data_IF_642225937852
#
_entry.id   IF_642225937852
#
_cell.length_a   1.000
_cell.length_b   1.000
_cell.length_c   1.000
_cell.angle_alpha   90.00
_cell.angle_beta   90.00
_cell.angle_gamma   90.00
#
_symmetry.space_group_name_H-M   'P 1'
#
loop_
_entity.id
_entity.type
_entity.pdbx_description
1 polymer ?
#
# COMPACT_ATOMS: atom_id res chain seq x y z
N UNK A 1 -61.88 9.06 -41.13
CA UNK A 1 -60.78 9.09 -41.23
C UNK A 1 -60.64 8.56 -39.73
N UNK A 2 -59.35 7.92 -39.79
CA UNK A 2 -58.86 7.31 -38.63
C UNK A 2 -58.66 7.94 -37.78
N UNK A 3 -58.43 8.09 -36.59
CA UNK A 3 -58.15 6.65 -35.22
C UNK A 3 -58.71 6.66 -34.02
N UNK A 4 -59.28 5.12 -33.31
CA UNK A 4 -59.31 5.46 -32.00
C UNK A 4 -58.13 4.80 -31.49
N UNK A 5 -57.64 4.80 -29.86
CA UNK A 5 -58.49 4.10 -28.84
C UNK A 5 -58.36 4.93 -27.19
N UNK A 6 -59.16 4.75 -26.80
CA UNK A 6 -59.45 5.05 -25.20
C UNK A 6 -59.02 3.97 -24.79
N UNK A 7 -58.76 4.16 -22.73
CA UNK A 7 -59.80 2.94 -21.90
C UNK A 7 -58.95 2.15 -21.17
N UNK A 8 -58.71 2.78 -19.95
CA UNK A 8 -59.12 2.72 -18.81
C UNK A 8 -58.48 0.89 -17.74
N UNK A 9 -57.56 1.37 -16.70
CA UNK A 9 -57.64 0.25 -16.29
C UNK A 9 -59.05 -0.38 -15.57
N UNK A 10 -58.91 -2.28 -15.01
CA UNK A 10 -59.24 -2.60 -14.32
C UNK A 10 -59.12 -4.04 -14.43
N UNK A 11 -58.52 -5.03 -13.76
CA UNK A 11 -59.04 -6.25 -12.35
C UNK A 11 -58.09 -7.29 -12.47
N UNK A 12 -58.18 -7.34 -11.08
CA UNK A 12 -57.28 -8.81 -10.13
C UNK A 12 -57.95 -10.20 -10.23
N UNK A 13 -57.28 -11.21 -10.48
CA UNK A 13 -57.26 -12.20 -9.95
C UNK A 13 -57.90 -13.22 -11.22
N UNK A 14 -57.15 -14.18 -11.70
CA UNK A 14 -57.44 -15.87 -11.58
C UNK A 14 -56.47 -16.84 -11.22
N UNK A 15 -56.86 -17.92 -10.62
CA UNK A 15 -55.28 -18.53 -10.40
C UNK A 15 -55.18 -19.35 -11.21
N UNK A 16 -54.52 -20.02 -11.76
CA UNK A 16 -54.16 -21.37 -12.55
C UNK A 16 -52.51 -21.85 -12.58
N UNK A 17 -52.38 -22.68 -11.59
CA UNK A 17 -51.04 -23.66 -11.98
C UNK A 17 -51.16 -24.78 -12.81
N UNK A 18 -50.11 -24.13 -14.01
CA UNK A 18 -50.30 -25.23 -15.42
C UNK A 18 -48.92 -24.64 -15.96
N UNK A 19 -47.50 -25.24 -15.31
CA UNK A 19 -46.61 -25.95 -16.65
C UNK A 19 -45.56 -25.10 -17.23
N UNK A 20 -44.35 -24.99 -15.84
CA UNK A 20 -43.77 -24.23 -16.13
C UNK A 20 -42.77 -25.30 -17.04
N UNK A 21 -42.95 -25.58 -18.33
CA UNK A 21 -41.69 -26.59 -19.38
C UNK A 21 -40.27 -25.63 -19.31
N UNK A 22 -39.40 -25.81 -19.14
CA UNK A 22 -38.10 -24.93 -19.20
C UNK A 22 -38.09 -25.19 -20.66
N UNK A 23 -37.82 -23.69 -21.11
CA UNK A 23 -37.80 -23.64 -22.77
C UNK A 23 -36.03 -24.07 -23.20
N UNK A 24 -36.05 -25.25 -23.54
CA UNK A 24 -34.41 -25.62 -24.18
C UNK A 24 -33.99 -24.79 -24.63
N UNK A 25 -32.99 -24.21 -24.08
CA UNK A 25 -32.01 -22.68 -24.48
C UNK A 25 -31.44 -23.56 -25.99
N UNK A 26 -31.23 -23.30 -26.93
CA UNK A 26 -30.58 -23.22 -28.16
C UNK A 26 -29.37 -22.48 -27.71
N UNK A 27 -28.19 -23.81 -27.24
CA UNK A 27 -27.07 -22.87 -27.59
C UNK A 27 -26.85 -21.99 -28.71
N UNK A 28 -26.52 -20.76 -28.52
CA UNK A 28 -25.86 -19.81 -29.63
C UNK A 28 -24.99 -19.76 -29.04
N UNK A 29 -23.76 -20.29 -29.91
CA UNK A 29 -22.18 -20.38 -29.45
C UNK A 29 -22.12 -18.78 -29.18
N UNK A 30 -21.84 -18.04 -28.61
CA UNK A 30 -21.29 -16.81 -28.35
C UNK A 30 -19.52 -17.12 -28.87
N UNK A 31 -19.53 -16.48 -30.22
CA UNK A 31 -18.43 -16.81 -30.92
C UNK A 31 -17.89 -15.10 -30.20
N UNK A 32 -17.07 -15.02 -29.24
CA UNK A 32 -16.51 -13.94 -28.24
C UNK A 32 -15.17 -13.36 -29.02
N UNK A 33 -15.14 -14.30 -30.22
CA UNK A 33 -14.19 -14.13 -31.35
C UNK A 33 -13.96 -12.30 -32.12
N UNK A 34 -15.39 -12.63 -32.43
CA UNK A 34 -15.80 -11.26 -33.22
C UNK A 34 -15.90 -9.83 -32.39
N UNK A 35 -15.44 -9.85 -31.13
CA UNK A 35 -15.27 -8.79 -30.10
C UNK A 35 -14.09 -8.82 -29.63
N UNK A 36 -13.61 -9.55 -30.55
CA UNK A 36 -11.51 -9.68 -29.91
C UNK A 36 -10.72 -8.57 -30.80
N UNK A 37 -10.65 -7.49 -30.82
CA UNK A 37 -9.47 -6.75 -31.45
C UNK A 37 -8.41 -8.26 -31.24
N UNK A 38 -7.81 -8.01 -32.58
CA UNK A 38 -6.25 -9.49 -32.85
C UNK A 38 -5.46 -8.39 -31.57
N UNK A 39 -4.73 -9.31 -31.14
CA UNK A 39 -3.40 -8.70 -30.45
C UNK A 39 -2.34 -7.91 -31.09
N UNK A 40 -2.24 -8.49 -32.61
CA UNK A 40 -1.59 -7.89 -33.07
C UNK A 40 -1.79 -6.28 -33.84
N UNK A 41 -3.23 -6.07 -33.69
CA UNK A 41 -3.84 -4.27 -33.91
C UNK A 41 -4.39 -3.88 -32.93
N UNK A 42 -3.93 -4.41 -31.56
CA UNK A 42 -3.69 -3.72 -30.40
C UNK A 42 -2.96 -2.49 -30.16
N UNK A 43 -2.76 -1.55 -31.32
CA UNK A 43 -1.41 -0.76 -31.03
C UNK A 43 -1.60 0.17 -29.99
N UNK A 44 -1.59 -0.11 -29.06
CA UNK A 44 -1.48 0.98 -27.44
C UNK A 44 -0.30 1.91 -27.97
N UNK A 45 -0.33 2.64 -27.89
CA UNK A 45 1.22 3.75 -27.81
C UNK A 45 1.95 3.61 -26.53
N UNK A 46 1.31 2.72 -25.23
CA UNK A 46 1.85 2.81 -23.76
C UNK A 46 2.02 1.18 -23.85
N UNK A 47 2.00 0.42 -24.73
CA UNK A 47 2.45 -0.89 -24.58
C UNK A 47 3.37 -1.22 -25.11
N UNK A 48 4.86 -0.37 -25.73
CA UNK A 48 5.80 0.10 -26.01
C UNK A 48 6.94 -0.25 -24.38
N UNK A 49 8.16 -0.73 -24.67
CA UNK A 49 9.33 -0.81 -23.46
C UNK A 49 9.29 0.62 -23.63
N UNK A 50 9.30 1.72 -22.48
CA UNK A 50 10.41 2.82 -22.16
C UNK A 50 11.14 3.11 -22.66
N UNK A 51 11.33 3.90 -23.89
CA UNK A 51 12.99 3.78 -24.06
C UNK A 51 14.12 4.23 -23.33
N UNK A 52 15.32 3.98 -22.61
CA UNK A 52 15.86 4.62 -21.49
C UNK A 52 15.96 5.93 -21.30
N UNK A 53 16.03 6.68 -22.17
CA UNK A 53 15.74 8.32 -22.10
C UNK A 53 14.94 9.15 -21.37
N UNK A 54 13.61 7.98 -22.06
CA UNK A 54 12.28 8.28 -21.52
C UNK A 54 11.98 7.55 -19.63
N UNK A 55 12.63 6.64 -19.48
CA UNK A 55 12.70 6.13 -18.27
C UNK A 55 13.48 7.23 -17.29
N UNK A 56 14.70 8.16 -17.77
CA UNK A 56 15.43 8.99 -17.36
C UNK A 56 14.56 10.48 -16.89
N UNK A 57 13.84 10.54 -18.15
CA UNK A 57 12.81 11.72 -17.79
C UNK A 57 11.72 11.61 -16.96
N UNK A 58 11.40 10.57 -16.80
CA UNK A 58 10.16 10.26 -15.60
C UNK A 58 10.75 10.29 -14.55
N UNK A 59 12.15 9.80 -14.06
CA UNK A 59 12.51 9.78 -12.62
C UNK A 59 13.00 10.77 -12.09
N UNK A 60 13.29 12.00 -13.33
CA UNK A 60 13.34 13.55 -12.99
C UNK A 60 12.13 14.01 -12.54
N UNK A 61 11.25 13.55 -12.83
CA UNK A 61 10.25 14.45 -11.95
C UNK A 61 9.72 14.24 -10.46
N UNK A 62 9.35 15.32 -9.96
CA UNK A 62 9.20 15.39 -8.90
C UNK A 62 8.37 14.22 -7.95
N UNK A 63 7.23 13.68 -8.42
CA UNK A 63 6.93 12.43 -8.07
C UNK A 63 8.02 11.11 -7.75
N UNK A 64 8.43 10.97 -8.59
CA UNK A 64 9.62 10.06 -8.68
C UNK A 64 10.60 10.38 -7.91
N UNK A 65 11.47 11.20 -7.50
CA UNK A 65 12.36 12.22 -7.23
C UNK A 65 12.07 12.03 -5.27
N UNK A 66 10.53 12.36 -5.35
CA UNK A 66 10.38 12.36 -3.67
C UNK A 66 10.18 11.14 -3.02
N UNK A 67 9.95 10.06 -4.07
CA UNK A 67 10.03 8.58 -3.59
C UNK A 67 11.23 8.05 -2.76
N UNK A 68 12.21 8.59 -2.80
CA UNK A 68 13.71 8.45 -2.05
C UNK A 68 13.71 8.42 -0.48
N UNK A 69 13.01 9.91 -0.39
CA UNK A 69 12.46 10.23 1.01
C UNK A 69 11.81 9.66 1.62
N UNK A 70 10.72 8.64 1.10
CA UNK A 70 9.77 7.95 1.39
C UNK A 70 10.74 6.72 2.53
N UNK A 71 11.90 6.20 1.81
CA UNK A 71 12.74 5.36 2.72
C UNK A 71 13.04 5.68 3.71
N UNK A 72 12.52 5.78 4.37
CA UNK A 72 13.16 6.13 6.13
C UNK A 72 12.48 4.51 6.92
N UNK A 73 13.43 4.72 8.04
CA UNK A 73 13.15 3.89 9.26
C UNK A 73 12.13 4.34 9.99
N UNK A 74 11.15 3.73 10.63
CA UNK A 74 10.13 4.53 11.67
C UNK A 74 10.95 4.37 13.17
N UNK A 75 11.53 5.48 13.79
CA UNK A 75 12.24 5.26 15.08
C UNK A 75 11.55 5.22 16.32
N UNK A 76 11.54 4.77 17.33
CA UNK A 76 10.93 4.96 19.13
C UNK A 76 10.91 6.65 18.83
N UNK A 77 11.49 7.36 18.66
CA UNK A 77 11.23 9.09 18.56
C UNK A 77 10.59 9.09 17.84
N UNK A 78 10.13 8.78 16.64
CA UNK A 78 8.60 9.22 15.98
C UNK A 78 7.72 8.70 16.28
N UNK A 79 7.78 6.92 16.97
CA UNK A 79 6.62 7.07 18.01
C UNK A 79 5.85 7.59 18.82
N UNK A 80 7.02 8.38 19.85
CA UNK A 80 6.33 9.54 20.14
C UNK A 80 5.76 10.57 19.74
N UNK A 81 6.58 10.93 18.37
CA UNK A 81 6.28 12.09 17.73
C UNK A 81 4.25 11.96 17.33
N UNK A 82 4.75 10.64 16.92
CA UNK A 82 3.10 10.27 16.32
C UNK A 82 1.77 10.52 17.58
N UNK A 83 2.70 10.25 18.48
CA UNK A 83 1.90 10.16 20.05
C UNK A 83 1.57 11.34 20.56
N UNK A 84 1.69 12.86 19.84
CA UNK A 84 1.47 14.05 20.45
C UNK A 84 0.11 14.37 20.05
N UNK A 85 -0.72 15.07 21.13
CA UNK A 85 -2.08 15.94 21.19
C UNK A 85 -1.78 16.66 19.72
N UNK A 86 -0.89 17.48 19.74
CA UNK A 86 -0.92 17.98 18.47
C UNK A 86 -1.06 17.94 17.51
N UNK A 87 -0.73 16.30 16.90
CA UNK A 87 -0.92 16.25 15.77
C UNK A 87 -1.69 16.48 14.70
N UNK A 88 -2.89 16.50 15.05
CA UNK A 88 -4.29 16.73 14.22
C UNK A 88 -4.12 18.19 14.11
N UNK A 89 -3.24 19.45 14.45
CA UNK A 89 -3.25 21.07 14.54
C UNK A 89 -2.14 20.67 12.92
N UNK A 90 -0.97 19.95 13.62
CA UNK A 90 0.37 19.85 12.80
C UNK A 90 -0.02 19.48 11.21
N UNK A 91 -1.03 18.22 10.91
CA UNK A 91 -1.41 17.63 10.17
C UNK A 91 -2.20 18.57 9.23
N UNK A 92 -3.13 19.38 10.00
CA UNK A 92 -3.92 20.52 8.88
C UNK A 92 -2.73 21.41 8.19
N UNK A 93 -1.79 21.85 8.96
CA UNK A 93 -1.55 23.23 8.40
C UNK A 93 0.03 22.33 7.28
N UNK A 94 0.23 21.45 7.70
CA UNK A 94 0.97 21.22 6.49
C UNK A 94 0.12 20.05 5.28
N UNK A 95 -0.87 20.08 5.62
CA UNK A 95 -1.58 19.58 4.10
C UNK A 95 -1.30 20.00 3.00
N UNK A 96 -1.22 21.36 3.13
CA UNK A 96 -0.93 22.29 1.57
C UNK A 96 0.78 21.75 1.51
N UNK A 97 1.30 21.43 1.90
CA UNK A 97 2.79 21.49 2.20
C UNK A 97 3.36 19.87 1.24
N UNK A 98 2.53 18.62 1.59
CA UNK A 98 2.34 17.42 1.02
C UNK A 98 2.76 17.10 0.09
N UNK A 99 3.86 16.36 0.07
CA UNK A 99 4.35 16.12 -1.37
C UNK A 99 2.99 15.19 -2.18
N UNK A 100 2.11 14.81 -1.62
CA UNK A 100 0.80 13.95 -2.37
C UNK A 100 0.33 15.33 -3.30
N UNK A 101 -0.46 16.33 -2.21
CA UNK A 101 -0.46 17.44 -3.05
C UNK A 101 0.05 17.79 -4.09
N UNK A 102 1.33 18.17 -4.08
CA UNK A 102 2.18 18.55 -5.16
C UNK A 102 1.97 17.47 -6.21
N UNK A 103 1.82 16.31 -5.68
CA UNK A 103 2.08 15.52 -7.22
C UNK A 103 0.30 15.22 -7.63
N UNK A 104 -0.55 15.55 -7.14
CA UNK A 104 -1.60 15.69 -7.70
C UNK A 104 -2.17 17.39 -8.63
N UNK A 105 -1.22 17.88 -8.13
CA UNK A 105 -1.34 19.62 -8.51
C UNK A 105 -1.66 19.93 -10.22
N UNK A 106 -1.06 18.87 -10.92
CA UNK A 106 -1.74 19.04 -12.62
C UNK A 106 -3.11 18.85 -12.74
N UNK A 107 -3.36 17.66 -12.40
CA UNK A 107 -4.57 16.92 -12.56
C UNK A 107 -5.59 18.14 -11.96
N UNK A 108 -5.27 18.55 -10.37
CA UNK A 108 -5.90 19.71 -9.89
C UNK A 108 -6.32 20.68 -10.20
N UNK A 109 -5.34 21.19 -11.54
CA UNK A 109 -5.38 22.61 -11.81
C UNK A 109 -6.00 22.04 -12.87
N UNK A 110 -5.78 21.09 -13.65
CA UNK A 110 -6.83 20.98 -14.95
C UNK A 110 -8.43 21.21 -14.58
N UNK A 111 -8.76 20.50 -13.51
CA UNK A 111 -9.97 20.56 -13.25
C UNK A 111 -10.99 21.64 -12.48
N UNK A 112 -9.42 22.64 -11.72
CA UNK A 112 -9.61 23.56 -11.60
C UNK A 112 -9.88 24.62 -12.39
N UNK A 113 -8.87 25.02 -14.03
CA UNK A 113 -9.33 25.53 -15.43
C UNK A 113 -10.82 25.06 -15.97
N UNK A 114 -11.00 23.36 -15.71
CA UNK A 114 -12.32 23.15 -16.49
C UNK A 114 -13.56 23.99 -15.64
N UNK A 115 -13.84 23.98 -14.16
CA UNK A 115 -14.64 24.59 -13.48
C UNK A 115 -14.77 25.58 -13.39
N UNK A 116 -13.53 26.55 -13.80
CA UNK A 116 -13.53 27.50 -14.00
C UNK A 116 -14.43 28.70 -15.28
N UNK A 117 -13.60 27.39 -16.12
CA UNK A 117 -14.61 27.41 -18.15
C UNK A 117 -16.19 27.74 -17.73
N UNK A 118 -16.44 26.29 -16.89
CA UNK A 118 -17.98 26.11 -17.04
C UNK A 118 -18.76 27.23 -16.32
N UNK A 119 -18.30 27.69 -15.01
CA UNK A 119 -18.48 28.86 -14.49
C UNK A 119 -19.06 30.29 -15.10
N UNK A 120 -17.51 30.00 -15.84
CA UNK A 120 -17.61 31.75 -16.96
C UNK A 120 -18.79 31.31 -17.92
N UNK A 121 -18.55 30.31 -18.59
CA UNK A 121 -19.18 29.97 -19.31
C UNK A 121 -21.35 30.41 -19.18
N UNK A 122 -21.52 29.45 -17.88
CA UNK A 122 -22.74 29.87 -17.83
C UNK A 122 -23.43 31.26 -17.02
N UNK A 123 -22.40 31.78 -16.48
CA UNK A 123 -22.26 32.99 -16.15
C UNK A 123 -22.44 34.03 -16.83
N UNK A 124 -21.64 34.11 -18.12
CA UNK A 124 -21.35 35.28 -19.10
C UNK A 124 -22.59 34.67 -20.47
N UNK A 125 -23.04 34.20 -20.73
CA UNK A 125 -23.79 33.45 -21.59
C UNK A 125 -25.19 33.09 -21.51
N UNK A 126 -25.25 32.51 -19.74
CA UNK A 126 -26.61 31.86 -19.75
C UNK A 126 -27.57 32.98 -18.97
N UNK A 127 -26.65 33.08 -17.59
CA UNK A 127 -27.85 33.60 -16.44
C UNK A 127 -27.36 34.38 -16.09
N UNK A 128 -25.97 35.64 -16.83
CA UNK A 128 -25.38 37.14 -16.47
C UNK A 128 -24.98 36.88 -14.94
N UNK A 129 -24.42 37.85 -14.85
CA UNK A 129 -23.68 38.02 -13.54
C UNK A 129 -24.15 39.20 -12.76
N UNK A 130 -23.92 39.16 -11.37
CA UNK A 130 -23.97 40.58 -10.38
C UNK A 130 -22.27 40.83 -10.23
N UNK A 131 -22.83 42.29 -10.71
CA UNK A 131 -21.34 42.96 -10.11
C UNK A 131 -21.25 43.60 -8.71
N UNK A 132 -20.05 43.77 -7.74
CA UNK A 132 -19.81 44.06 -6.75
C UNK A 132 -20.84 45.45 -6.25
N UNK A 133 -21.37 45.69 -6.68
CA UNK A 133 -22.77 46.87 -6.31
C UNK A 133 -23.94 46.08 -6.31
N UNK A 134 -24.23 44.97 -6.84
CA UNK A 134 -25.19 44.15 -6.48
C UNK A 134 -26.13 44.56 -7.88
N UNK A 135 -25.40 44.71 -9.13
CA UNK A 135 -26.72 45.53 -10.10
C UNK A 135 -26.18 44.14 -11.11
N UNK A 136 -27.32 42.95 -11.97
CA UNK A 136 -27.28 42.40 -12.34
C UNK A 136 -27.16 42.55 -13.90
N UNK A 137 -26.44 42.41 -14.76
CA UNK A 137 -25.72 42.11 -16.24
C UNK A 137 -26.25 41.09 -16.82
N UNK A 138 -26.78 41.14 -18.09
CA UNK A 138 -27.78 40.79 -18.83
C UNK A 138 -26.44 39.87 -19.76
N UNK A 139 -26.70 38.48 -20.43
CA UNK A 139 -25.75 37.43 -20.81
C UNK A 139 -25.14 37.95 -21.76
N UNK A 140 -24.09 38.00 -22.13
CA UNK A 140 -22.93 38.41 -23.49
C UNK A 140 -23.94 37.77 -24.27
N UNK A 141 -24.64 38.24 -25.51
CA UNK A 141 -25.15 37.83 -26.86
C UNK A 141 -26.63 37.11 -26.51
N UNK A 142 -27.49 37.67 -25.74
CA UNK A 142 -28.85 37.48 -25.74
C UNK A 142 -29.72 37.80 -27.14
N UNK A 143 -29.12 38.47 -28.09
CA UNK A 143 -30.05 38.72 -29.01
C UNK A 143 -29.30 38.40 -30.07
N UNK A 144 -28.51 37.26 -30.48
CA UNK A 144 -27.39 36.85 -31.45
C UNK A 144 -28.03 35.16 -31.76
N UNK A 145 -28.80 34.62 -31.19
CA UNK A 145 -29.25 33.09 -31.56
C UNK A 145 -30.90 33.28 -30.51
N UNK A 146 -31.65 32.95 -31.99
CA UNK A 146 -33.14 32.49 -31.13
C UNK A 146 -33.72 31.50 -30.27
N UNK A 147 -32.55 30.35 -30.12
CA UNK A 147 -32.84 29.30 -29.58
C UNK A 147 -32.02 29.39 -28.55
N UNK A 148 -31.43 30.64 -27.82
CA UNK A 148 -30.59 30.38 -26.59
C UNK A 148 -28.97 30.02 -26.62
N UNK A 149 -28.28 29.68 -25.68
CA UNK A 149 -27.24 29.51 -25.51
C UNK A 149 -27.51 28.18 -24.65
N UNK A 150 -26.98 26.58 -24.91
CA UNK A 150 -27.36 25.98 -23.67
C UNK A 150 -26.62 26.17 -22.57
N UNK A 151 -27.27 25.65 -21.30
CA UNK A 151 -26.29 25.79 -20.23
C UNK A 151 -25.60 24.47 -20.12
N UNK A 152 -24.61 25.02 -19.25
CA UNK A 152 -23.22 23.78 -19.42
C UNK A 152 -23.55 23.19 -17.54
N UNK A 153 -24.99 22.68 -17.25
CA UNK A 153 -25.12 21.68 -16.46
C UNK A 153 -25.85 20.95 -16.64
N UNK A 154 -25.97 19.79 -15.67
CA UNK A 154 -25.85 18.55 -15.59
C UNK A 154 -26.98 18.21 -14.24
N UNK A 155 -27.95 17.25 -14.37
CA UNK A 155 -28.65 17.41 -12.69
C UNK A 155 -27.32 16.32 -11.73
N UNK A 156 -28.12 16.64 -10.45
CA UNK A 156 -27.04 16.58 -9.13
C UNK A 156 -27.23 14.95 -9.10
N UNK A 157 -28.44 14.35 -9.45
CA UNK A 157 -28.83 13.18 -9.14
C UNK A 157 -27.80 11.91 -9.53
N UNK A 158 -27.48 11.43 -10.67
CA UNK A 158 -26.67 10.92 -11.55
C UNK A 158 -25.36 10.52 -10.52
N UNK A 159 -24.43 11.92 -9.91
CA UNK A 159 -23.46 11.98 -9.22
C UNK A 159 -23.61 10.89 -8.04
N UNK A 160 -24.60 11.98 -7.17
CA UNK A 160 -25.27 11.15 -6.20
C UNK A 160 -25.22 9.64 -6.09
N UNK A 161 -25.59 8.78 -7.31
CA UNK A 161 -25.86 7.42 -7.51
C UNK A 161 -24.44 7.22 -7.76
N UNK A 162 -23.59 7.72 -8.93
CA UNK A 162 -22.65 7.34 -9.25
C UNK A 162 -21.34 6.92 -7.71
N UNK A 163 -20.97 8.45 -6.90
CA UNK A 163 -20.20 8.42 -5.98
C UNK A 163 -20.15 7.74 -4.89
N UNK A 164 -20.98 6.27 -4.91
CA UNK A 164 -21.27 5.63 -3.68
C UNK A 164 -20.63 4.34 -4.60
N UNK A 165 -20.46 4.01 -6.27
CA UNK A 165 -19.83 3.18 -6.80
C UNK A 165 -18.74 3.53 -7.03
N UNK A 166 -17.39 4.51 -7.11
CA UNK A 166 -16.43 5.60 -7.52
C UNK A 166 -16.13 5.15 -6.53
N UNK A 167 -16.50 5.78 -4.76
CA UNK A 167 -15.64 5.05 -3.38
C UNK A 167 -15.49 3.99 -3.11
N UNK A 168 -16.34 2.83 -3.63
CA UNK A 168 -16.28 1.64 -3.44
C UNK A 168 -14.86 1.17 -4.29
N UNK A 169 -14.53 1.12 -5.56
CA UNK A 169 -13.79 1.15 -6.64
C UNK A 169 -12.27 1.44 -6.09
N UNK A 170 -12.26 2.53 -5.23
CA UNK A 170 -11.04 3.26 -4.93
C UNK A 170 -10.61 2.73 -3.63
N UNK A 171 -11.56 2.07 -3.02
CA UNK A 171 -11.73 1.72 -1.48
C UNK A 171 -10.85 0.01 -2.02
N UNK A 172 -11.94 -0.40 -2.88
CA UNK A 172 -11.16 -1.70 -3.56
C UNK A 172 -9.59 -1.93 -4.38
N UNK A 173 -9.28 -0.74 -4.76
CA UNK A 173 -7.51 -0.25 -5.51
C UNK A 173 -6.54 -0.46 -4.17
N UNK A 174 -7.35 0.73 -3.07
CA UNK A 174 -6.46 0.86 -1.81
C UNK A 174 -5.95 -0.55 -1.52
N UNK A 175 -7.13 -1.52 -1.01
CA UNK A 175 -6.86 -2.64 -0.48
C UNK A 175 -5.65 -3.45 -1.19
N UNK A 176 -6.28 -3.16 -2.59
CA UNK A 176 -5.23 -4.23 -3.11
C UNK A 176 -3.37 -4.08 -3.32
N UNK A 177 -3.64 -2.59 -3.44
CA UNK A 177 -1.99 -2.04 -3.25
C UNK A 177 -1.43 -1.83 -2.07
N UNK A 178 -2.03 -1.92 -0.88
CA UNK A 178 -2.15 -2.05 0.57
C UNK A 178 -1.63 -3.88 1.00
N UNK A 179 -2.19 -4.58 0.38
CA UNK A 179 -1.75 -6.15 0.36
C UNK A 179 -0.65 -6.15 -0.32
N UNK A 180 -0.40 -5.82 -1.62
CA UNK A 180 1.00 -5.97 -2.08
C UNK A 180 1.74 -5.08 -1.38
N UNK A 181 1.73 -3.86 -1.20
CA UNK A 181 2.83 -3.50 0.35
C UNK A 181 3.47 -4.26 1.26
N UNK A 182 1.99 -4.99 1.61
CA UNK A 182 2.35 -5.79 3.26
C UNK A 182 2.97 -6.82 2.31
N UNK A 183 3.00 -7.37 2.06
CA UNK A 183 4.06 -8.92 1.11
C UNK A 183 4.70 -8.79 0.88
N UNK A 184 5.42 -7.40 0.31
CA UNK A 184 6.62 -6.92 0.02
C UNK A 184 7.77 -6.65 1.53
N UNK A 185 6.64 -5.98 2.30
CA UNK A 185 7.27 -5.86 3.45
C UNK A 185 7.79 -7.73 4.28
N UNK A 186 6.73 -7.90 4.35
CA UNK A 186 6.66 -9.56 4.75
C UNK A 186 7.93 -10.37 4.15
N UNK A 187 7.78 -10.22 3.10
CA UNK A 187 9.00 -10.61 2.16
C UNK A 187 10.42 -10.64 2.65
N UNK A 188 10.80 -9.24 2.71
CA UNK A 188 11.78 -8.68 3.07
C UNK A 188 12.56 -8.47 4.78
N UNK A 189 10.81 -8.82 5.74
CA UNK A 189 10.98 -9.41 6.88
C UNK A 189 11.68 -10.91 7.07
N UNK A 190 11.00 -11.34 6.05
CA UNK A 190 11.95 -13.21 6.25
C UNK A 190 13.18 -13.04 5.43
N UNK A 191 13.73 -12.00 4.50
CA UNK A 191 15.38 -11.70 3.93
C UNK A 191 16.04 -11.45 5.36
N UNK A 192 15.33 -10.47 6.68
CA UNK A 192 16.20 -10.34 7.06
C UNK A 192 16.52 -10.87 8.34
N UNK A 193 15.19 -11.84 8.91
CA UNK A 193 15.16 -12.88 9.73
C UNK A 193 16.84 -14.33 9.53
N UNK A 194 16.10 -14.85 8.25
CA UNK A 194 16.72 -16.11 7.61
C UNK A 194 18.41 -15.16 7.43
N UNK A 195 18.60 -14.51 6.85
CA UNK A 195 20.44 -13.69 6.91
C UNK A 195 20.78 -13.46 8.01
N UNK A 196 20.35 -13.48 9.37
CA UNK A 196 20.66 -13.33 10.66
C UNK A 196 20.86 -14.78 11.47
N UNK A 197 19.69 -15.53 11.08
CA UNK A 197 19.67 -16.93 11.36
C UNK A 197 20.77 -18.04 10.60
N UNK A 198 21.20 -17.82 9.48
CA UNK A 198 22.23 -17.92 8.68
C UNK A 198 23.80 -18.10 9.27
N UNK A 199 23.90 -16.56 9.37
CA UNK A 199 25.03 -16.08 10.32
C UNK A 199 25.10 -16.42 11.74
N UNK A 200 24.37 -16.52 12.67
CA UNK A 200 23.97 -16.99 13.66
C UNK A 200 24.31 -18.74 14.13
N UNK A 201 23.73 -19.44 12.93
CA UNK A 201 23.99 -20.79 13.23
C UNK A 201 25.59 -21.11 12.72
N UNK A 202 26.07 -19.96 11.73
CA UNK A 202 27.48 -20.39 11.33
C UNK A 202 28.57 -20.28 12.76
N UNK A 203 28.32 -18.68 12.98
CA UNK A 203 29.50 -18.66 13.89
C UNK A 203 28.94 -19.34 15.11
N UNK A 204 27.97 -20.30 15.63
CA UNK A 204 28.24 -21.29 17.12
C UNK A 204 28.84 -22.66 16.34
N UNK A 205 27.94 -22.99 14.79
CA UNK A 205 28.52 -24.02 14.43
C UNK A 205 29.94 -24.16 14.34
N UNK A 206 30.07 -23.11 13.73
CA UNK A 206 31.97 -22.78 12.96
C UNK A 206 32.93 -23.55 14.45
N UNK A 207 32.76 -22.82 15.74
CA UNK A 207 32.95 -22.81 16.97
C UNK A 207 33.25 -24.45 17.19
N UNK A 208 32.07 -25.44 17.02
CA UNK A 208 31.70 -26.89 17.26
C UNK A 208 32.45 -27.36 16.69
N UNK A 209 33.22 -27.02 15.30
CA UNK A 209 33.94 -27.91 14.55
C UNK A 209 36.01 -27.09 14.58
N UNK A 210 36.43 -27.78 14.84
CA UNK A 210 38.06 -26.93 15.00
C UNK A 210 38.53 -26.82 13.79
N UNK A 211 38.47 -26.72 12.64
CA UNK A 211 38.50 -26.49 11.25
C UNK A 211 38.14 -24.87 10.28
N UNK A 212 37.40 -24.84 11.00
CA UNK A 212 37.06 -23.37 10.37
C UNK A 212 37.46 -22.22 10.66
N UNK A 213 38.48 -21.68 9.86
CA UNK A 213 38.97 -20.22 9.58
C UNK A 213 37.81 -18.88 9.85
N UNK A 214 38.66 -17.94 10.82
CA UNK A 214 37.70 -16.84 10.69
C UNK A 214 37.51 -16.14 9.24
N UNK A 215 38.10 -16.31 8.21
CA UNK A 215 38.41 -15.81 6.77
C UNK A 215 36.82 -16.98 6.02
N UNK A 216 36.82 -18.14 6.15
CA UNK A 216 35.78 -18.56 6.10
C UNK A 216 33.90 -17.80 6.34
N UNK A 217 34.40 -17.70 7.86
CA UNK A 217 33.01 -16.69 8.64
C UNK A 217 32.85 -15.61 7.84
N UNK A 218 33.87 -14.91 7.95
CA UNK A 218 33.93 -13.41 6.89
C UNK A 218 32.90 -13.51 5.63
N UNK A 219 33.23 -14.62 5.24
CA UNK A 219 32.97 -15.15 3.69
C UNK A 219 31.74 -15.16 3.43
N UNK A 220 31.49 -16.32 4.54
CA UNK A 220 30.08 -16.50 4.48
C UNK A 220 28.88 -15.09 5.02
N UNK A 221 29.64 -14.42 5.64
CA UNK A 221 28.86 -12.83 5.74
C UNK A 221 28.31 -12.60 4.48
N UNK A 222 29.93 -12.22 3.86
CA UNK A 222 29.60 -11.35 2.89
C UNK A 222 28.58 -12.19 1.82
N UNK A 223 28.62 -12.92 1.47
CA UNK A 223 27.69 -13.91 0.94
C UNK A 223 26.41 -13.43 0.93
N UNK A 224 26.09 -13.94 2.66
CA UNK A 224 24.77 -13.15 3.04
C UNK A 224 24.56 -12.06 2.78
N UNK A 225 25.32 -10.61 3.05
CA UNK A 225 24.95 -9.73 2.76
C UNK A 225 24.93 -9.20 1.01
N UNK A 226 25.74 -9.37 0.43
CA UNK A 226 25.58 -9.58 -1.14
C UNK A 226 24.05 -10.55 -1.68
N UNK A 227 23.37 -11.29 -0.76
CA UNK A 227 21.79 -11.40 -1.58
C UNK A 227 21.02 -10.60 -1.04
N UNK A 228 21.19 -9.87 -0.19
CA UNK A 228 20.24 -9.50 0.52
C UNK A 228 20.53 -7.63 -0.82
N UNK A 229 21.81 -7.08 -1.06
CA UNK A 229 22.02 -6.51 -1.63
C UNK A 229 21.71 -6.62 -2.86
N UNK A 230 21.81 -8.06 -3.59
CA UNK A 230 21.66 -8.01 -5.33
C UNK A 230 19.91 -8.29 -5.23
N UNK A 231 19.18 -8.83 -4.30
CA UNK A 231 17.70 -8.59 -4.23
C UNK A 231 17.11 -7.02 -4.40
N UNK A 232 17.63 -6.08 -3.57
CA UNK A 232 17.08 -4.71 -3.97
C UNK A 232 17.82 -3.98 -5.04
N UNK A 233 18.92 -4.28 -5.32
CA UNK A 233 19.19 -4.10 -6.98
C UNK A 233 18.29 -4.66 -8.35
N UNK A 234 17.84 -6.17 -7.96
CA UNK A 234 16.94 -6.34 -9.48
C UNK A 234 15.64 -5.63 -8.84
N UNK A 235 15.29 -5.07 -7.53
CA UNK A 235 14.00 -4.42 -7.39
C UNK A 235 13.73 -3.41 -7.67
N UNK A 236 14.99 -2.77 -8.06
CA UNK A 236 15.34 -1.32 -8.31
C UNK A 236 15.10 -1.15 -10.06
N UNK A 237 14.80 0.29 -10.50
CA UNK A 237 15.40 0.57 -11.67
C UNK A 237 16.61 0.83 -11.68
N UNK A 238 17.58 0.21 -13.05
CA UNK A 238 19.06 0.64 -13.23
C UNK A 238 19.37 1.59 -12.83
N UNK A 239 19.16 2.51 -13.47
CA UNK A 239 19.22 3.87 -12.72
C UNK A 239 19.57 4.54 -11.89
N UNK A 240 18.54 3.59 -11.01
CA UNK A 240 18.67 4.30 -9.61
C UNK A 240 19.89 4.11 -9.08
N UNK A 241 20.08 2.30 -8.92
CA UNK A 241 21.44 1.58 -8.21
C UNK A 241 22.08 0.62 -8.83
N UNK A 242 22.42 0.79 -9.85
CA UNK A 242 23.34 -0.17 -11.01
C UNK A 242 24.54 0.57 -10.10
N UNK A 243 25.00 1.68 -10.32
CA UNK A 243 26.50 1.90 -9.91
C UNK A 243 26.61 1.78 -8.43
N UNK A 244 25.58 2.50 -7.34
CA UNK A 244 25.86 1.91 -6.10
C UNK A 244 26.15 0.15 -5.71
N UNK A 245 25.30 -0.70 -6.77
CA UNK A 245 25.85 -1.87 -6.50
C UNK A 245 26.98 -2.33 -7.37
N UNK A 246 27.60 -1.84 -7.92
CA UNK A 246 29.16 -1.68 -8.45
C UNK A 246 29.79 -1.50 -7.41
N UNK A 247 29.85 -0.10 -6.59
CA UNK A 247 30.18 0.61 -5.77
C UNK A 247 30.43 -0.17 -4.18
N UNK A 248 29.05 -0.94 -3.76
CA UNK A 248 29.06 -1.57 -2.78
C UNK A 248 30.12 -2.91 -3.40
N UNK A 249 29.98 -3.65 -4.23
CA UNK A 249 30.89 -4.68 -4.20
C UNK A 249 32.14 -4.62 -4.79
N UNK A 250 33.17 -3.47 -5.19
CA UNK A 250 34.24 -3.09 -5.15
C UNK A 250 34.83 -2.93 -3.57
N UNK A 251 34.24 -1.83 -2.93
CA UNK A 251 34.43 -1.50 -1.83
C UNK A 251 34.14 -2.55 -0.21
N UNK A 252 33.07 -3.47 -0.79
CA UNK A 252 32.92 -4.53 0.80
C UNK A 252 33.69 -5.59 0.66
N UNK A 253 33.26 -6.13 -0.62
CA UNK A 253 33.57 -7.44 -0.86
C UNK A 253 35.09 -8.02 -0.53
N UNK A 254 35.66 -8.81 0.59
CA UNK A 254 36.96 -9.21 0.47
C UNK A 254 37.62 -9.78 -0.85
N UNK A 255 36.62 -10.73 -1.37
CA UNK A 255 37.16 -11.66 -2.81
C UNK A 255 36.49 -10.72 -3.69
N UNK A 256 37.14 -10.14 -4.42
CA UNK A 256 37.42 -9.41 -5.87
C UNK A 256 37.25 -10.58 -6.91
N UNK A 257 37.40 -11.52 -7.19
CA UNK A 257 36.91 -12.51 -7.96
C UNK A 257 35.33 -12.54 -7.73
N UNK A 258 34.75 -13.04 -6.67
CA UNK A 258 33.54 -13.24 -6.42
C UNK A 258 32.50 -12.22 -6.73
N UNK A 259 33.51 -10.91 -6.68
CA UNK A 259 32.76 -9.47 -6.74
C UNK A 259 32.09 -9.59 -8.30
N UNK A 260 32.94 -9.49 -9.08
CA UNK A 260 32.89 -9.72 -10.81
C UNK A 260 32.40 -10.18 -11.10
N UNK A 261 32.63 -11.94 -10.91
CA UNK A 261 31.62 -13.10 -10.76
C UNK A 261 30.16 -12.58 -10.11
N UNK A 262 29.85 -11.97 -9.14
CA UNK A 262 28.41 -11.68 -9.10
C UNK A 262 27.72 -10.56 -9.74
N UNK A 263 28.77 -9.53 -10.43
CA UNK A 263 28.18 -8.50 -10.74
C UNK A 263 27.99 -8.79 -12.48
N UNK A 264 28.81 -9.87 -13.35
CA UNK A 264 28.55 -10.19 -14.15
C UNK A 264 27.57 -11.19 -14.22
N UNK A 265 26.77 -11.80 -13.24
CA UNK A 265 25.85 -12.73 -12.87
C UNK A 265 24.76 -12.34 -14.12
N UNK A 266 24.29 -13.65 -14.62
CA UNK A 266 23.01 -12.68 -15.26
C UNK A 266 21.54 -12.71 -14.23
N UNK A 267 21.77 -13.62 -12.63
CA UNK A 267 20.57 -13.64 -11.92
C UNK A 267 21.43 -13.67 -10.83
N UNK A 268 21.99 -11.87 -10.44
CA UNK A 268 22.75 -11.58 -8.89
C UNK A 268 22.36 -12.32 -8.11
N UNK A 269 20.98 -12.40 -7.37
CA UNK A 269 20.64 -13.19 -6.42
C UNK A 269 20.36 -14.63 -6.05
N UNK A 270 20.23 -15.17 -7.28
CA UNK A 270 20.71 -17.00 -7.52
C UNK A 270 22.07 -17.13 -6.92
N UNK A 271 22.94 -15.89 -8.25
CA UNK A 271 24.72 -16.67 -7.36
C UNK A 271 24.93 -15.82 -6.31
N UNK A 272 24.33 -15.79 -5.40
CA UNK A 272 24.57 -15.23 -3.89
C UNK A 272 24.72 -16.06 -3.61
N UNK A 273 23.12 -16.73 -3.47
CA UNK A 273 22.48 -18.18 -3.06
C UNK A 273 23.73 -19.39 -3.12
N UNK A 274 24.17 -19.34 -4.42
CA UNK A 274 24.96 -20.44 -4.49
C UNK A 274 26.26 -20.18 -3.70
N UNK A 275 26.66 -19.14 -3.77
CA UNK A 275 27.91 -18.58 -2.97
C UNK A 275 27.73 -18.82 -1.47
N UNK A 276 26.55 -18.56 -0.76
CA UNK A 276 26.09 -18.69 0.38
C UNK A 276 26.42 -20.41 0.54
N UNK A 277 25.24 -21.17 -0.11
CA UNK A 277 25.55 -22.80 0.08
C UNK A 277 27.12 -23.17 -0.30
N UNK A 278 27.83 -22.72 -1.02
CA UNK A 278 29.25 -23.53 -0.98
C UNK A 278 29.94 -22.60 0.13
N UNK A 279 30.03 -21.61 1.17
CA UNK A 279 30.82 -21.45 1.99
C UNK A 279 29.85 -22.53 2.94
N UNK A 280 29.19 -22.88 3.32
CA UNK A 280 28.11 -23.57 4.10
C UNK A 280 28.33 -25.14 3.94
N UNK A 281 29.00 -25.57 2.63
CA UNK A 281 29.87 -26.89 2.05
C UNK A 281 30.95 -26.79 2.63
N UNK A 282 31.85 -25.87 2.57
CA UNK A 282 32.73 -25.66 2.97
C UNK A 282 33.16 -25.60 4.31
N UNK A 283 32.30 -25.47 5.50
CA UNK A 283 32.26 -25.91 6.89
C UNK A 283 32.44 -27.20 6.99
N UNK A 284 32.03 -27.96 6.46
CA UNK A 284 31.85 -29.73 6.49
C UNK A 284 30.91 -29.54 7.50
N UNK A 285 29.49 -29.26 8.25
CA UNK A 285 28.68 -29.24 9.25
C UNK A 285 28.41 -31.07 9.10
N UNK A 286 27.48 -31.26 10.45
CA UNK A 286 27.19 -32.38 10.58
C UNK A 286 25.86 -32.56 9.32
N UNK A 287 25.76 -33.26 8.77
CA UNK A 287 24.28 -33.75 8.08
C UNK A 287 23.02 -33.19 8.62
N UNK A 288 22.99 -33.60 10.02
CA UNK A 288 21.45 -32.86 10.34
C UNK A 288 21.37 -31.14 10.62
N UNK A 289 22.63 -30.52 10.83
CA UNK A 289 23.29 -28.96 11.17
C UNK A 289 22.97 -28.82 9.42
N UNK A 290 23.48 -29.26 8.28
CA UNK A 290 23.37 -28.88 7.00
C UNK A 290 22.15 -28.78 6.68
N UNK A 291 21.19 -29.66 7.09
CA UNK A 291 19.78 -29.61 6.40
C UNK A 291 18.99 -28.47 7.44
N UNK A 292 19.11 -28.01 8.21
CA UNK A 292 18.70 -27.10 9.02
C UNK A 292 19.07 -25.38 8.82
N UNK A 293 20.22 -25.60 8.08
CA UNK A 293 20.73 -24.30 7.45
C UNK A 293 19.93 -24.53 6.32
N UNK A 294 20.19 -25.39 5.34
CA UNK A 294 19.56 -25.09 3.96
C UNK A 294 18.00 -25.23 4.03
N UNK A 295 17.04 -25.40 4.61
CA UNK A 295 16.28 -25.04 5.12
C UNK A 295 15.93 -23.54 5.25
N UNK A 296 16.91 -22.34 5.91
CA UNK A 296 16.77 -20.59 6.33
C UNK A 296 17.61 -20.44 5.09
N UNK A 297 18.50 -21.24 4.11
CA UNK A 297 18.51 -20.88 2.90
C UNK A 297 17.92 -20.92 1.71
N UNK A 298 16.83 -21.88 1.91
CA UNK A 298 15.36 -22.29 0.92
C UNK A 298 14.70 -20.76 1.60
N UNK A 299 14.27 -20.90 2.68
CA UNK A 299 13.57 -19.43 3.11
C UNK A 299 14.24 -18.08 2.70
N UNK A 300 15.49 -17.63 2.02
CA UNK A 300 15.83 -16.47 1.22
C UNK A 300 15.35 -16.91 -0.10
N UNK A 301 15.15 -17.88 -0.95
CA UNK A 301 14.87 -18.48 -1.84
C UNK A 301 12.98 -18.24 -2.13
N UNK A 302 12.39 -18.57 -1.33
CA UNK A 302 11.26 -17.81 -1.03
C UNK A 302 11.13 -16.33 -1.31
N UNK A 303 11.60 -15.83 -0.17
CA UNK A 303 11.39 -14.31 -0.36
C UNK A 303 11.96 -13.58 -1.58
N UNK A 304 13.10 -14.59 -2.12
CA UNK A 304 13.56 -14.10 -3.72
C UNK A 304 12.47 -14.01 -4.69
N UNK A 305 11.13 -14.99 -4.29
CA UNK A 305 10.60 -15.63 -5.22
C UNK A 305 9.38 -14.82 -5.51
N UNK A 306 8.92 -14.42 -4.48
CA UNK A 306 8.13 -13.75 -3.63
C UNK A 306 7.95 -12.48 -4.30
N UNK A 307 9.71 -11.69 -4.03
CA UNK A 307 10.04 -10.25 -4.66
C UNK A 307 9.78 -10.16 -6.14
N UNK A 308 10.42 -11.16 -6.98
CA UNK A 308 10.35 -10.94 -8.13
C UNK A 308 8.91 -11.24 -8.83
N UNK A 309 7.71 -12.38 -7.81
CA UNK A 309 6.23 -12.09 -8.36
C UNK A 309 5.68 -11.07 -8.08
N UNK A 310 6.23 -10.23 -7.05
CA UNK A 310 5.75 -8.74 -6.87
C UNK A 310 6.24 -8.14 -7.82
N UNK A 311 7.36 -7.91 -7.98
CA UNK A 311 8.09 -6.90 -9.20
C UNK A 311 7.20 -7.04 -10.11
N UNK A 312 7.14 -8.23 -11.08
CA UNK A 312 6.72 -8.60 -12.55
C UNK A 312 5.42 -8.67 -12.38
N UNK A 313 4.91 -9.21 -11.57
CA UNK A 313 3.38 -9.23 -11.90
C UNK A 313 2.59 -8.24 -11.41
N UNK A 314 1.89 -6.83 -12.18
CA UNK A 314 1.34 -5.57 -11.52
C UNK A 314 0.09 -6.00 -10.89
N UNK A 315 -1.00 -5.34 -10.34
CA UNK A 315 -2.19 -5.37 -10.05
C UNK A 315 -2.62 -5.35 -12.13
N UNK A 316 -3.95 -6.21 -12.38
CA UNK A 316 -4.46 -6.42 -13.63
C UNK A 316 -4.32 -4.67 -13.95
N UNK A 317 -4.31 -4.48 -15.25
CA UNK A 317 -4.10 -3.00 -15.66
C UNK A 317 -5.57 -2.60 -16.34
N UNK A 318 -6.40 -3.43 -16.70
CA UNK A 318 -7.24 -3.22 -17.08
C UNK A 318 -8.62 -2.76 -15.96
N UNK A 319 -8.28 -2.94 -14.63
CA UNK A 319 -8.69 -2.51 -13.26
C UNK A 319 -8.08 -1.12 -12.94
N UNK A 320 -7.07 -0.93 -13.46
CA UNK A 320 -6.25 0.25 -12.75
C UNK A 320 -6.76 1.50 -13.87
N UNK A 321 -6.31 1.37 -15.02
CA UNK A 321 -7.05 1.99 -16.03
C UNK A 321 -8.44 2.37 -16.01
N UNK A 322 -9.46 1.44 -15.82
CA UNK A 322 -11.07 1.50 -15.77
C UNK A 322 -11.47 2.28 -14.52
N UNK A 323 -10.62 2.30 -13.40
CA UNK A 323 -10.69 3.05 -12.29
C UNK A 323 -10.34 4.54 -12.49
N UNK A 324 -9.17 4.84 -13.10
CA UNK A 324 -8.48 6.03 -13.23
C UNK A 324 -9.54 6.88 -14.52
N UNK A 325 -9.85 6.08 -15.52
CA UNK A 325 -11.15 6.85 -16.58
C UNK A 325 -12.19 7.00 -15.70
N UNK A 326 -12.40 6.01 -15.09
CA UNK A 326 -14.45 6.49 -14.49
C UNK A 326 -13.91 7.88 -13.52
N UNK A 327 -13.02 7.68 -12.44
CA UNK A 327 -12.30 9.05 -11.68
C UNK A 327 -12.34 10.44 -12.45
N UNK A 328 -11.41 10.24 -13.47
CA UNK A 328 -11.29 11.50 -14.48
C UNK A 328 -12.44 11.88 -15.13
N UNK A 329 -13.50 11.03 -16.18
CA UNK A 329 -14.84 11.16 -16.48
C UNK A 329 -15.58 11.96 -15.09
N UNK A 330 -15.80 11.02 -14.49
CA UNK A 330 -16.87 12.15 -13.13
C UNK A 330 -16.33 13.22 -12.57
N UNK A 331 -14.40 13.55 -12.01
CA UNK A 331 -14.22 14.51 -11.42
C UNK A 331 -14.48 15.99 -12.74
N UNK A 332 -14.01 15.47 -14.21
CA UNK A 332 -14.39 16.10 -14.87
C UNK A 332 -16.17 16.94 -15.63
N UNK A 333 -16.65 16.06 -15.37
CA UNK A 333 -18.21 16.38 -15.21
C UNK A 333 -18.64 16.81 -13.81
N UNK A 334 -18.45 16.52 -12.72
CA UNK A 334 -18.95 17.12 -10.86
C UNK A 334 -19.01 18.41 -11.62
N UNK A 335 -18.28 19.41 -11.84
CA UNK A 335 -18.53 21.15 -11.82
C UNK A 335 -20.11 21.21 -12.52
N UNK A 336 -20.40 21.05 -13.45
CA UNK A 336 -21.75 20.94 -14.12
C UNK A 336 -23.05 20.44 -13.24
N UNK A 337 -21.97 19.19 -12.41
CA UNK A 337 -23.39 19.08 -11.31
C UNK A 337 -23.69 19.69 -10.35
N UNK A 338 -22.95 20.82 -9.81
CA UNK A 338 -22.45 21.09 -9.00
C UNK A 338 -22.62 22.52 -8.92
N UNK A 339 -22.82 23.34 -10.39
CA UNK A 339 -22.97 24.67 -10.57
C UNK A 339 -24.80 25.25 -9.73
N UNK A 340 -25.84 23.98 -10.07
CA UNK A 340 -27.29 24.57 -9.49
C UNK A 340 -27.50 24.57 -8.26
N UNK A 341 -26.65 23.94 -7.40
CA UNK A 341 -26.53 23.93 -5.84
C UNK A 341 -25.83 24.86 -5.49
N UNK A 342 -24.71 25.23 -6.23
CA UNK A 342 -23.72 26.61 -5.71
C UNK A 342 -24.10 28.30 -5.83
N UNK A 343 -25.38 28.15 -6.40
CA UNK A 343 -26.31 29.16 -7.18
C UNK A 343 -26.25 30.20 -5.89
N UNK A 344 -26.47 29.77 -4.81
CA UNK A 344 -26.34 30.74 -3.42
C UNK A 344 -25.31 31.50 -3.11
N UNK A 345 -24.21 31.43 -3.57
CA UNK A 345 -23.02 31.86 -3.81
C UNK A 345 -23.27 33.08 -4.70
N UNK A 346 -22.28 34.05 -4.20
CA UNK A 346 -22.15 34.48 -5.29
C UNK A 346 -21.73 34.57 -6.33
N UNK A 347 -22.53 34.61 -7.61
CA UNK A 347 -21.91 34.29 -9.24
C UNK A 347 -21.73 32.82 -9.14
N UNK A 348 -22.21 32.07 -8.53
CA UNK A 348 -21.47 30.45 -8.36
C UNK A 348 -20.35 30.10 -8.02
N UNK A 349 -19.75 31.14 -7.59
CA UNK A 349 -17.79 30.98 -7.26
C UNK A 349 -17.81 29.76 -6.29
N UNK A 350 -18.49 29.40 -5.74
CA UNK A 350 -18.13 27.97 -4.46
C UNK A 350 -18.00 27.02 -5.54
N UNK A 351 -18.60 26.93 -6.84
CA UNK A 351 -18.98 25.75 -7.59
C UNK A 351 -16.75 25.50 -7.77
N UNK A 352 -15.97 26.19 -7.44
CA UNK A 352 -14.40 26.23 -8.04
C UNK A 352 -14.20 25.54 -6.82
N UNK A 353 -14.07 26.06 -5.61
CA UNK A 353 -13.26 25.68 -4.23
C UNK A 353 -13.96 24.36 -3.71
N UNK A 354 -15.46 24.03 -3.96
CA UNK A 354 -16.06 23.29 -3.62
C UNK A 354 -15.46 21.98 -4.64
N UNK A 355 -15.64 21.91 -6.04
CA UNK A 355 -15.10 21.04 -6.61
C UNK A 355 -13.54 20.57 -6.80
N UNK A 356 -12.75 21.76 -6.51
CA UNK A 356 -10.96 21.34 -5.84
C UNK A 356 -11.35 20.59 -4.85
N UNK A 357 -11.80 20.51 -4.03
CA UNK A 357 -11.82 20.24 -2.27
C UNK A 357 -11.64 18.97 -2.32
N UNK A 358 -12.93 18.36 -3.65
CA UNK A 358 -13.53 16.65 -3.87
C UNK A 358 -12.58 16.48 -4.47
N UNK A 359 -12.34 17.06 -5.73
CA UNK A 359 -11.45 16.72 -6.31
C UNK A 359 -9.92 15.71 -5.98
N UNK A 360 -9.08 17.05 -4.61
CA UNK A 360 -8.44 16.62 -4.25
C UNK A 360 -8.39 15.62 -3.34
N UNK A 361 -9.51 15.14 -2.43
CA UNK A 361 -9.78 14.20 -1.78
C UNK A 361 -9.83 12.61 -2.83
N UNK A 362 -10.78 12.54 -4.00
CA UNK A 362 -10.56 11.11 -4.30
C UNK A 362 -9.49 11.51 -5.33
N UNK A 363 -8.79 12.12 -5.75
CA UNK A 363 -7.34 11.87 -6.73
C UNK A 363 -5.75 11.74 -5.78
N UNK A 364 -6.24 12.13 -4.23
CA UNK A 364 -5.38 12.01 -2.99
C UNK A 364 -5.52 10.44 -3.03
N UNK A 365 -6.72 9.65 -3.31
CA UNK A 365 -6.84 7.98 -2.68
C UNK A 365 -6.24 7.12 -3.31
N UNK A 366 -6.74 7.88 -4.56
CA UNK A 366 -5.87 7.11 -6.39
C UNK A 366 -4.23 7.56 -5.65
N UNK A 367 -3.54 8.49 -5.87
CA UNK A 367 -2.56 8.56 -5.97
C UNK A 367 -1.62 7.40 -4.90
N UNK A 368 -2.47 7.73 -3.27
CA UNK A 368 -1.90 6.93 -2.38
C UNK A 368 -2.09 5.12 -2.77
N UNK A 369 -2.93 5.06 -3.45
CA UNK A 369 -2.93 3.30 -4.12
C UNK A 369 -1.82 3.59 -5.05
N UNK A 370 -1.85 4.44 -6.03
CA UNK A 370 -0.39 4.17 -6.93
C UNK A 370 0.58 4.14 -6.19
N UNK A 371 0.86 4.62 -5.47
CA UNK A 371 2.16 4.36 -4.72
C UNK A 371 2.44 3.73 -3.72
N UNK A 372 1.57 2.86 -3.40
CA UNK A 372 1.82 1.97 -2.10
C UNK A 372 1.61 0.07 -3.46
N UNK A 373 1.35 0.65 -4.92
CA UNK A 373 1.68 -0.45 -5.99
C UNK A 373 2.88 -0.92 -5.97
N UNK A 374 3.44 0.32 -6.02
CA UNK A 374 5.13 -0.26 -5.94
C UNK A 374 6.36 -0.03 -4.98
N UNK A 375 5.85 -1.37 -3.93
CA UNK A 375 6.56 -1.26 -2.52
C UNK A 375 8.39 -1.12 -2.68
N UNK A 376 8.87 -1.53 -3.65
CA UNK A 376 10.54 -1.03 -3.54
C UNK A 376 10.51 -0.20 -3.76
N UNK A 377 9.72 1.10 -4.51
CA UNK A 377 10.44 1.88 -4.57
C UNK A 377 9.97 2.80 -3.48
N UNK A 378 9.79 2.71 -2.25
CA UNK A 378 9.68 3.56 -0.88
C UNK A 378 9.54 2.58 0.02
N UNK A 379 9.91 0.80 0.14
CA UNK A 379 10.25 0.46 1.42
C UNK A 379 12.11 1.15 1.55
N UNK A 380 12.09 0.85 2.81
CA UNK A 380 13.70 1.09 3.26
C UNK A 380 14.94 0.23 3.35
N UNK A 381 14.91 -0.34 1.51
CA UNK A 381 15.56 -1.63 1.62
C UNK A 381 17.19 -0.75 1.92
N UNK A 382 17.83 0.01 1.61
CA UNK A 382 18.99 0.42 1.85
C UNK A 382 19.24 0.08 3.27
N UNK A 383 18.72 0.80 4.23
CA UNK A 383 18.47 0.74 5.99
C UNK A 383 18.35 -0.64 5.96
N UNK A 384 17.33 -1.65 5.87
CA UNK A 384 17.20 -3.10 6.04
C UNK A 384 18.75 -4.06 5.85
N UNK A 385 18.77 -3.44 4.44
CA UNK A 385 20.81 -3.98 4.28
C UNK A 385 21.53 -3.36 5.09
N UNK A 386 21.85 -1.98 5.09
CA UNK A 386 22.70 -1.67 6.03
C UNK A 386 22.42 -1.95 7.64
N UNK A 387 21.30 -1.43 8.14
CA UNK A 387 21.34 -1.43 9.68
C UNK A 387 20.73 -2.72 10.37
N UNK A 388 19.59 -3.31 9.37
CA UNK A 388 19.20 -4.14 9.49
C UNK A 388 19.42 -6.06 9.85
N UNK A 389 20.60 -5.89 8.04
CA UNK A 389 21.21 -7.23 8.45
C UNK A 389 22.37 -6.82 8.33
N UNK A 390 23.42 -6.37 7.42
CA UNK A 390 24.55 -5.95 7.79
C UNK A 390 25.29 -5.43 9.30
N UNK A 391 24.80 -4.81 10.40
CA UNK A 391 25.86 -4.64 11.45
C UNK A 391 25.22 -6.14 12.48
N UNK A 392 24.00 -6.62 12.30
CA UNK A 392 23.92 -7.86 12.73
C UNK A 392 24.54 -8.77 12.78
N UNK A 393 24.86 -9.15 11.40
CA UNK A 393 26.03 -9.55 10.30
C UNK A 393 27.19 -9.77 10.92
N UNK A 394 27.70 -8.92 10.35
CA UNK A 394 29.01 -8.23 10.81
C UNK A 394 29.48 -8.18 12.07
N UNK A 395 28.63 -8.21 13.08
CA UNK A 395 28.80 -7.92 14.79
C UNK A 395 28.58 -9.51 15.34
N UNK A 396 27.97 -10.38 15.00
CA UNK A 396 28.04 -11.68 15.14
C UNK A 396 29.00 -12.20 14.53
N UNK A 397 29.84 -12.39 13.37
CA UNK A 397 31.63 -12.32 12.73
C UNK A 397 32.48 -12.16 13.53
N UNK A 398 32.11 -10.33 13.92
CA UNK A 398 33.04 -10.12 14.64
C UNK A 398 33.58 -10.55 16.52
N UNK A 399 32.49 -11.07 17.27
CA UNK A 399 32.01 -11.74 18.24
C UNK A 399 32.65 -12.99 18.15
N UNK A 400 32.54 -13.92 16.93
CA UNK A 400 33.09 -15.21 16.95
C UNK A 400 34.61 -15.08 16.51
N UNK A 401 34.82 -14.37 16.33
CA UNK A 401 36.52 -13.64 16.03
C UNK A 401 36.97 -13.31 17.56
N UNK A 402 36.55 -12.89 18.26
CA UNK A 402 37.07 -12.21 19.37
C UNK A 402 36.92 -12.97 20.67
N UNK A 403 36.23 -14.18 20.05
CA UNK A 403 35.85 -15.00 21.34
C UNK A 403 34.90 -14.26 22.84
N UNK A 404 34.43 -12.99 23.01
CA UNK A 404 34.04 -12.69 23.66
C UNK A 404 32.48 -13.19 24.29
N UNK A 405 32.10 -14.11 24.72
CA UNK A 405 31.30 -14.17 25.52
C UNK A 405 30.71 -12.82 25.61
N UNK A 406 29.83 -12.22 25.88
CA UNK A 406 29.17 -11.50 26.64
C UNK A 406 29.49 -11.92 27.93
N UNK A 407 29.87 -11.67 28.95
CA UNK A 407 29.75 -11.60 30.39
C UNK A 407 28.24 -11.03 30.60
N UNK A 408 27.38 -12.23 30.85
CA UNK A 408 26.78 -12.42 31.72
C UNK A 408 26.87 -11.94 33.11
N UNK A 409 27.75 -11.01 32.79
CA UNK A 409 27.55 -10.60 34.60
C UNK A 409 26.48 -10.78 35.23
N UNK A 410 26.02 -12.52 35.49
CA UNK A 410 25.96 -12.43 37.12
C UNK A 410 26.87 -11.35 37.27
N UNK A 411 26.44 -9.85 37.63
CA UNK A 411 26.85 -9.05 38.92
C UNK A 411 26.56 -9.98 39.91
N UNK A 412 27.86 -10.17 40.61
CA UNK A 412 28.09 -10.93 41.41
C UNK A 412 27.06 -10.90 42.45
N UNK A 413 26.26 -11.29 43.08
CA UNK A 413 25.21 -11.10 44.35
C UNK A 413 25.99 -9.99 45.25
N UNK A 414 26.35 -8.50 44.88
CA UNK A 414 26.90 -8.10 46.14
C UNK A 414 25.63 -8.22 46.97
N UNK A 415 26.30 -8.84 48.14
CA UNK A 415 25.58 -9.01 49.46
C UNK A 415 24.52 -7.40 49.90
N UNK A 416 23.18 -7.86 49.91
CA UNK A 416 22.04 -6.83 49.94
C UNK A 416 22.59 -5.45 50.50
N UNK A 417 23.17 -4.41 49.70
CA UNK A 417 23.56 -3.30 50.14
C UNK A 417 21.99 -2.42 50.91
N UNK A 418 21.81 -2.47 52.18
CA UNK A 418 20.77 -2.05 52.57
C UNK A 418 20.51 -0.57 51.90
N UNK A 419 19.29 -0.41 51.07
CA UNK A 419 18.86 1.13 50.77
C UNK A 419 19.26 1.92 51.79
N UNK A 420 20.14 3.00 52.26
CA UNK A 420 19.73 4.07 52.91
C UNK A 420 18.09 4.18 53.01
N UNK A 421 17.45 4.52 54.18
CA UNK A 421 16.18 5.16 54.85
C UNK A 421 16.27 6.29 53.94
N UNK A 422 15.58 7.06 53.08
CA UNK A 422 15.13 8.05 52.34
C UNK A 422 14.53 9.36 54.06
N UNK A 423 15.02 10.40 53.97
CA UNK A 423 14.88 11.26 54.91
C UNK A 423 13.77 11.47 54.80
N UNK A 424 12.84 11.53 55.73
CA UNK A 424 11.51 11.94 56.01
C UNK A 424 11.33 13.63 55.80
N UNK A 425 11.02 13.93 55.16
CA UNK A 425 10.67 15.05 54.25
C UNK A 425 9.30 15.66 54.93
N UNK A 426 9.50 16.50 56.00
CA UNK A 426 8.32 17.48 56.52
C UNK A 426 6.95 17.49 55.45
N UNK A 427 5.86 17.05 56.16
CA UNK A 427 4.78 17.00 55.51
C UNK A 427 4.55 18.72 54.98
N UNK A 428 3.86 19.22 53.79
CA UNK A 428 3.29 20.29 53.63
C UNK A 428 1.89 20.27 53.77
N UNK A 429 1.29 21.60 54.24
CA UNK A 429 0.26 21.95 55.01
C UNK A 429 -0.48 21.98 53.75
N UNK A 430 -2.11 21.16 53.83
CA UNK A 430 -3.67 21.60 53.11
C UNK A 430 -3.58 21.56 51.75
N UNK A 431 -4.13 21.05 50.99
CA UNK A 431 -4.39 20.50 49.68
C UNK A 431 -6.18 20.90 50.09
N UNK A 432 -6.65 21.54 48.97
CA UNK A 432 -8.62 22.48 48.92
C UNK A 432 -8.85 20.34 48.73
N UNK A 433 -10.13 20.45 49.24
CA UNK A 433 -11.09 19.21 49.01
C UNK A 433 -11.15 19.09 47.16
N UNK A 434 -10.76 18.04 47.10
CA UNK A 434 -11.56 17.29 45.74
C UNK A 434 -12.95 17.11 45.90
N UNK A 435 -13.99 17.87 44.79
CA UNK A 435 -15.36 17.07 44.94
C UNK A 435 -15.50 15.76 44.93
N UNK A 436 -16.38 15.49 45.18
CA UNK A 436 -16.55 13.40 45.67
C UNK A 436 -16.95 13.11 44.76
N UNK A 437 -16.03 11.96 44.15
CA UNK A 437 -16.77 11.11 42.70
C UNK A 437 -17.60 10.28 43.54
N UNK A 438 -18.92 10.10 43.24
CA UNK A 438 -19.76 9.27 43.19
C UNK A 438 -19.63 7.59 43.34
N UNK A 439 -19.75 6.80 44.46
CA UNK A 439 -19.49 5.74 44.56
C UNK A 439 -19.57 4.85 43.64
N UNK A 440 -18.97 3.81 43.40
CA UNK A 440 -18.65 2.81 42.17
C UNK A 440 -20.20 1.87 42.37
N UNK A 441 -20.78 1.59 41.73
CA UNK A 441 -22.03 0.92 41.37
C UNK A 441 -21.77 -0.72 41.96
N UNK A 442 -22.76 -1.38 42.51
CA UNK A 442 -22.23 -2.84 43.19
C UNK A 442 -22.13 -3.61 41.57
N UNK A 443 -21.39 -4.48 41.66
CA UNK A 443 -21.40 -5.23 40.55
C UNK A 443 -22.07 -6.60 41.12
N UNK A 444 -23.38 -6.42 40.10
CA UNK A 444 -24.20 -7.24 39.98
C UNK A 444 -23.44 -8.54 39.71
N UNK A 445 -24.03 -10.18 40.57
CA UNK A 445 -23.42 -11.69 40.38
C UNK A 445 -24.57 -11.76 39.45
N UNK A 446 -23.70 -11.76 38.44
CA UNK A 446 -24.18 -12.70 36.89
C UNK A 446 -24.49 -13.99 37.68
N UNK A 447 -25.59 -14.83 37.43
CA UNK A 447 -25.35 -16.22 38.23
C UNK A 447 -24.62 -17.09 36.77
N UNK A 448 -24.11 -18.39 37.70
CA UNK A 448 -23.31 -19.10 36.72
C UNK A 448 -23.97 -19.65 35.99
N UNK A 449 -23.39 -19.74 34.75
CA UNK A 449 -24.13 -20.62 33.43
C UNK A 449 -23.29 -21.69 33.10
N UNK A 450 -24.44 -22.58 33.13
CA UNK A 450 -24.04 -24.37 33.45
C UNK A 450 -23.28 -24.21 32.11
N UNK A 451 -21.64 -25.06 32.45
CA UNK A 451 -20.95 -25.19 30.94
C UNK A 451 -21.90 -25.77 29.72
N UNK A 452 -21.94 -25.75 28.70
CA UNK A 452 -22.14 -26.69 27.48
C UNK A 452 -21.66 -27.48 27.53
N UNK A 453 -22.67 -28.94 27.41
CA UNK A 453 -21.85 -30.16 26.96
C UNK A 453 -20.66 -29.99 26.03
N UNK A 454 -19.83 -30.36 26.19
CA UNK A 454 -18.96 -30.99 25.00
C UNK A 454 -19.24 -31.86 24.19
N UNK A 455 -20.04 -31.66 23.21
CA UNK A 455 -20.22 -32.26 21.68
C UNK A 455 -19.27 -33.33 21.21
N UNK A 456 -19.04 -34.38 21.04
CA UNK A 456 -18.33 -35.08 20.54
C UNK A 456 -17.98 -35.12 18.91
N UNK A 457 -16.90 -35.13 18.46
CA UNK A 457 -16.22 -34.78 16.91
C UNK A 457 -17.31 -35.84 16.64
N UNK A 458 -18.01 -37.49 16.89
CA UNK A 458 -18.90 -37.86 16.46
C UNK A 458 -20.10 -37.73 15.90
N UNK A 459 -20.95 -37.05 16.96
CA UNK A 459 -22.20 -36.37 17.30
C UNK A 459 -22.21 -35.34 16.02
N UNK A 460 -20.88 -34.28 15.84
CA UNK A 460 -21.12 -33.14 14.77
C UNK A 460 -20.87 -34.18 13.34
N UNK A 461 -20.30 -35.04 13.36
CA UNK A 461 -20.17 -35.42 11.93
C UNK A 461 -21.56 -36.39 11.99
N UNK A 462 -22.21 -37.03 12.72
CA UNK A 462 -23.58 -37.62 12.56
C UNK A 462 -24.89 -36.69 12.01
N UNK A 463 -24.77 -35.40 12.86
CA UNK A 463 -25.85 -34.35 12.49
C UNK A 463 -25.44 -33.56 11.04
N UNK A 464 -24.69 -33.91 10.63
CA UNK A 464 -24.03 -32.95 8.99
C UNK A 464 -24.05 -34.17 7.77
N UNK A 465 -24.16 -35.41 8.48
CA UNK A 465 -25.14 -36.95 7.56
C UNK A 465 -26.73 -37.16 7.78
N UNK A 466 -26.79 -36.17 8.54
CA UNK A 466 -28.55 -36.25 8.78
C UNK A 466 -29.13 -35.09 7.66
N UNK A 467 -28.26 -33.58 7.83
CA UNK A 467 -28.40 -32.89 7.30
C UNK A 467 -28.14 -32.96 5.39
N UNK A 468 -27.39 -33.83 5.22
CA UNK A 468 -27.43 -34.29 3.76
C UNK A 468 -28.08 -35.36 3.04
N UNK A 469 -29.23 -35.37 3.58
CA UNK A 469 -30.05 -36.45 3.15
C UNK A 469 -31.54 -36.27 2.82
N UNK A 470 -31.70 -34.67 3.34
CA UNK A 470 -33.24 -33.95 2.72
C UNK A 470 -32.61 -32.66 1.25
N UNK A 471 -32.11 -32.69 0.47
CA UNK A 471 -32.33 -31.99 -0.84
C UNK A 471 -31.83 -32.81 -2.42
#
# INVERSE_FOLDING_TARGET
MKFCPSGLLLFLSLSGAAAFSPIRSKSVPRDVSRYAIPPEKRVSTLDKTPSPEQVEVWLSQYGEESRKYRREVFTAADWVRTRRQERFTDNIKTTFQSGLIVQIAPELTFVGISTSFIVAWNLLFVDGWKDYAGALHPPLMTDVLPFGIPALQLPLAPFSLSVAALGLLLTFRTNVSYARWNEARTAWGKVINDSRSIMRMGCIWSKSYTTIDDASLQRLGEAVLSFSRSLMNRTLPPQEDEENFKTYLSSRLTDQEYAVALRDAKHRPTAALAEITKCLVDFNLNPLHQVEVEKVVTGLCDALGASERIFTSPVPTFYTRHTARFLAFWLLALPTALYDPCKISWNHWATIPTTLAISGFLLGIEELATQMEEPFSILPMEKMCEGSIRTPVMEQVERSQTGEEPQLALASAAPAAAIPAAPVAAAPASLPPVPAVVAPVEATVVPDVPAAPSESVDDMNARWAKMGSNK
#
